data_IF_852436679977
#
_entry.id   IF_852436679977
#
_cell.length_a   1.000
_cell.length_b   1.000
_cell.length_c   1.000
_cell.angle_alpha   90.00
_cell.angle_beta   90.00
_cell.angle_gamma   90.00
#
_symmetry.space_group_name_H-M   'P 1'
#
loop_
_entity.id
_entity.type
_entity.pdbx_description
1 polymer ?
#
# COMPACT_ATOMS: atom_id res chain seq x y z
N UNK A 1 6.90 9.30 -12.86
CA UNK A 1 5.33 8.29 -12.51
C UNK A 1 5.49 6.86 -13.73
N UNK A 2 6.12 6.73 -14.80
CA UNK A 2 6.05 5.89 -15.62
C UNK A 2 6.98 4.68 -14.82
N UNK A 3 8.21 5.22 -14.02
CA UNK A 3 8.98 4.28 -13.50
C UNK A 3 8.64 3.57 -11.96
N UNK A 4 7.18 4.48 -11.23
CA UNK A 4 7.06 3.90 -10.16
C UNK A 4 5.86 2.79 -10.22
N UNK A 5 4.98 3.13 -11.59
CA UNK A 5 4.22 1.89 -12.18
C UNK A 5 4.48 0.41 -12.59
N UNK A 6 5.93 0.55 -13.27
CA UNK A 6 6.81 -0.29 -13.20
C UNK A 6 6.95 -1.24 -12.37
N UNK A 7 7.56 -0.45 -10.91
CA UNK A 7 7.67 -0.97 -9.79
C UNK A 7 6.71 -1.53 -9.02
N UNK A 8 5.48 -1.31 -8.91
CA UNK A 8 4.31 -1.64 -8.70
C UNK A 8 3.84 -2.78 -9.47
N UNK A 9 3.98 -2.82 -10.62
CA UNK A 9 3.78 -3.96 -11.28
C UNK A 9 4.63 -4.90 -10.94
N UNK A 10 5.75 -4.73 -11.22
CA UNK A 10 6.59 -6.01 -10.47
C UNK A 10 6.10 -6.61 -9.02
N UNK A 11 6.09 -5.29 -8.28
CA UNK A 11 5.70 -6.25 -6.83
C UNK A 11 4.00 -6.72 -7.06
N UNK A 12 3.69 -6.49 -7.64
CA UNK A 12 2.02 -6.88 -7.71
C UNK A 12 2.33 -8.19 -8.41
N UNK A 13 3.00 -8.54 -8.99
CA UNK A 13 3.06 -9.93 -10.17
C UNK A 13 4.73 -10.67 -9.92
N UNK A 14 5.52 -10.22 -8.84
CA UNK A 14 6.60 -11.32 -8.70
C UNK A 14 6.35 -12.44 -7.80
N UNK A 15 6.98 -13.31 -7.91
CA UNK A 15 6.71 -14.37 -7.29
C UNK A 15 7.87 -14.83 -6.32
N UNK A 16 8.87 -14.25 -6.25
CA UNK A 16 10.09 -14.15 -5.51
C UNK A 16 9.67 -13.11 -4.57
N UNK A 17 9.92 -13.44 -3.35
CA UNK A 17 9.23 -12.97 -1.69
C UNK A 17 10.43 -11.74 -1.84
N UNK A 18 11.95 -11.56 -2.03
CA UNK A 18 13.15 -10.89 -1.80
C UNK A 18 12.71 -9.65 -3.32
N UNK A 19 12.31 -10.34 -4.22
CA UNK A 19 11.82 -9.09 -5.25
C UNK A 19 10.61 -8.16 -5.19
N UNK A 20 9.73 -8.83 -4.00
CA UNK A 20 8.68 -8.04 -3.57
C UNK A 20 8.57 -7.20 -2.71
N UNK A 21 9.64 -7.10 -1.51
CA UNK A 21 10.17 -6.96 -0.71
C UNK A 21 11.13 -5.65 -1.33
N UNK A 22 11.71 -5.72 -1.82
CA UNK A 22 12.92 -4.59 -2.63
C UNK A 22 12.32 -4.06 -3.21
N UNK A 23 11.24 -3.91 -3.85
CA UNK A 23 10.28 -3.39 -4.54
C UNK A 23 9.22 -2.34 -3.72
N UNK A 24 8.85 -2.98 -2.80
CA UNK A 24 7.87 -2.47 -1.97
C UNK A 24 8.83 -1.21 -0.84
N UNK A 25 10.17 -1.77 -0.79
CA UNK A 25 10.94 -0.78 0.11
C UNK A 25 11.00 0.41 -0.83
N UNK A 26 11.56 0.03 -2.59
CA UNK A 26 11.89 1.35 -3.22
C UNK A 26 11.09 2.19 -3.81
N UNK A 27 9.60 1.13 -3.64
CA UNK A 27 8.07 2.02 -3.42
C UNK A 27 7.83 3.17 -2.38
N UNK A 28 8.36 2.85 -1.60
CA UNK A 28 8.12 3.66 0.16
C UNK A 28 9.04 4.66 -0.07
N UNK A 29 10.61 4.39 -0.30
CA UNK A 29 11.42 5.63 -0.82
C UNK A 29 11.02 6.71 -1.60
N UNK A 30 10.54 6.07 -2.78
CA UNK A 30 9.81 7.05 -3.85
C UNK A 30 8.34 7.44 -3.53
N UNK A 31 7.92 7.34 -2.81
CA UNK A 31 6.68 8.04 -1.85
C UNK A 31 6.70 9.37 -1.36
N UNK A 32 5.90 10.28 -1.82
CA UNK A 32 5.89 11.71 -1.70
C UNK A 32 4.54 12.03 -1.11
N UNK A 33 4.24 13.02 -0.57
CA UNK A 33 2.95 13.77 -0.56
C UNK A 33 2.32 13.82 -1.77
N UNK A 34 3.01 14.24 -3.02
CA UNK A 34 1.81 14.37 -4.27
C UNK A 34 1.93 13.37 -4.65
N UNK A 35 1.91 12.00 -4.59
CA UNK A 35 2.25 10.93 -5.59
C UNK A 35 1.43 9.77 -4.63
N UNK A 36 1.43 9.55 -3.27
CA UNK A 36 0.91 8.09 -2.33
C UNK A 36 -0.65 7.69 -3.34
N UNK A 37 -1.51 8.92 -3.25
CA UNK A 37 -2.83 8.89 -3.65
C UNK A 37 -2.65 8.11 -5.28
N UNK A 38 -1.95 8.52 -6.26
CA UNK A 38 -1.66 7.43 -7.18
C UNK A 38 -1.24 6.30 -7.40
N UNK A 39 -0.21 6.49 -6.56
CA UNK A 39 0.00 4.87 -6.10
C UNK A 39 -0.95 3.96 -5.61
N UNK A 40 -1.32 4.21 -4.30
CA UNK A 40 -2.76 3.47 -4.10
C UNK A 40 -3.93 2.80 -5.11
N UNK A 41 -4.27 4.31 -6.02
CA UNK A 41 -5.30 3.69 -6.82
C UNK A 41 -4.67 3.09 -8.33
N UNK A 42 -3.67 2.96 -8.04
CA UNK A 42 -2.77 2.23 -9.23
C UNK A 42 -3.11 1.00 -8.91
N UNK A 43 -2.05 0.54 -7.63
CA UNK A 43 -2.23 -0.87 -6.75
C UNK A 43 -4.49 -0.97 -6.57
N UNK A 44 -4.96 -0.33 -6.20
CA UNK A 44 -6.02 -1.31 -6.13
C UNK A 44 -6.98 -1.12 -7.63
N UNK A 45 -6.54 -0.60 -8.72
CA UNK A 45 -7.05 -0.84 -9.80
C UNK A 45 -6.71 -1.81 -10.85
N UNK A 46 -5.46 -2.75 -10.35
CA UNK A 46 -4.76 -3.48 -11.28
C UNK A 46 -5.73 -4.94 -10.91
N UNK A 47 -6.01 -6.05 -11.93
CA UNK A 47 -7.02 -6.86 -11.78
C UNK A 47 -5.56 -8.11 -11.69
N UNK A 48 -5.60 -8.07 -10.20
CA UNK A 48 -4.48 -9.19 -9.77
C UNK A 48 -5.14 -9.88 -8.59
N UNK A 49 -5.55 -11.02 -8.12
CA UNK A 49 -5.80 -12.17 -7.49
C UNK A 49 -5.33 -11.92 -6.08
N UNK A 50 -4.76 -10.63 -5.36
CA UNK A 50 -4.12 -10.65 -4.18
C UNK A 50 -3.94 -8.77 -3.75
N UNK A 51 -5.10 -8.13 -4.14
CA UNK A 51 -4.93 -6.39 -3.72
C UNK A 51 -4.83 -6.60 -2.21
N UNK A 52 -5.90 -7.20 -1.29
CA UNK A 52 -5.90 -6.91 0.51
C UNK A 52 -4.47 -6.90 0.78
N UNK A 53 -3.85 -7.87 0.82
CA UNK A 53 -2.17 -7.50 1.75
C UNK A 53 -1.55 -6.69 1.02
N UNK A 54 -1.10 -6.34 -0.88
CA UNK A 54 -0.12 -6.03 -1.49
C UNK A 54 -0.68 -4.07 -1.07
N UNK A 55 -1.74 -3.85 -1.05
CA UNK A 55 -2.31 -2.69 -1.02
C UNK A 55 -2.14 -2.26 0.71
N UNK A 56 -2.47 -3.03 2.08
CA UNK A 56 -2.23 -3.13 2.75
C UNK A 56 -1.10 -2.83 3.73
N UNK A 57 0.21 -3.49 3.10
CA UNK A 57 1.04 -4.04 3.04
C UNK A 57 1.97 -2.31 2.80
N UNK A 58 1.89 -1.50 1.31
CA UNK A 58 2.35 -0.23 1.24
C UNK A 58 1.75 0.26 1.84
N UNK A 59 0.51 0.61 2.46
CA UNK A 59 -0.18 1.75 3.06
C UNK A 59 0.23 1.53 4.59
N UNK A 60 0.86 0.64 5.48
CA UNK A 60 1.54 0.69 6.62
C UNK A 60 2.82 1.27 6.53
N UNK A 61 3.63 0.72 5.41
CA UNK A 61 4.76 1.18 5.58
C UNK A 61 4.90 2.75 5.30
N UNK A 62 4.09 3.33 4.32
CA UNK A 62 3.86 4.92 4.40
C UNK A 62 3.46 5.15 5.71
N UNK A 63 1.95 4.44 5.95
CA UNK A 63 1.48 5.44 7.13
C UNK A 63 2.56 6.45 8.34
N UNK A 64 2.31 7.56 8.48
CA UNK A 64 3.04 8.49 9.25
C UNK A 64 1.65 9.27 10.00
N UNK A 65 1.82 10.19 10.82
CA UNK A 65 1.13 11.64 11.12
C UNK A 65 0.94 12.71 10.28
N UNK A 66 1.91 12.55 9.17
CA UNK A 66 1.79 13.45 7.92
C UNK A 66 0.98 13.52 6.81
N UNK A 67 -0.16 11.74 7.06
CA UNK A 67 -0.29 11.32 5.49
C UNK A 67 -1.88 10.90 6.70
N UNK A 68 -2.68 12.18 7.11
CA UNK A 68 -3.89 12.22 7.67
C UNK A 68 -5.14 11.31 6.46
N UNK A 69 -4.59 11.95 5.62
CA UNK A 69 -5.83 11.75 4.17
C UNK A 69 -5.97 10.14 3.86
N UNK A 70 -4.91 9.25 4.67
CA UNK A 70 -4.86 7.48 4.21
C UNK A 70 -5.99 7.41 5.38
N UNK A 71 -6.41 8.12 6.61
CA UNK A 71 -7.66 7.55 7.30
C UNK A 71 -8.78 6.83 6.50
N UNK A 72 -9.28 8.27 5.74
CA UNK A 72 -10.54 7.69 5.10
C UNK A 72 -10.82 6.64 4.01
N UNK A 73 -9.40 6.28 3.69
CA UNK A 73 -8.74 5.62 2.67
C UNK A 73 -8.92 3.92 3.08
N UNK A 74 -8.36 4.23 4.76
CA UNK A 74 -8.29 2.69 5.61
C UNK A 74 -9.31 2.11 5.89
N UNK A 75 -10.20 3.31 6.31
CA UNK A 75 -11.44 2.98 7.43
C UNK A 75 -12.66 2.78 5.56
N UNK A 76 -12.31 2.58 4.69
CA UNK A 76 -12.92 2.17 3.51
C UNK A 76 -12.81 0.98 3.77
N UNK A 77 -11.19 0.38 3.40
CA UNK A 77 -10.57 -0.92 3.14
C UNK A 77 -11.14 -1.96 4.12
N UNK A 78 -10.96 -1.33 5.83
CA UNK A 78 -11.42 -2.08 6.69
C UNK A 78 -12.77 -2.82 6.77
N UNK A 79 -13.48 -2.23 5.72
CA UNK A 79 -15.01 -2.93 5.63
C UNK A 79 -15.50 -3.45 4.11
N UNK A 80 -14.26 -3.55 3.65
CA UNK A 80 -14.38 -4.32 2.60
C UNK A 80 -13.83 -5.70 2.54
N UNK A 81 -12.21 -5.64 3.02
CA UNK A 81 -11.29 -6.55 3.45
C UNK A 81 -12.06 -8.00 4.14
N UNK A 82 -11.22 -9.07 3.97
CA UNK A 82 -11.58 -9.90 4.33
C UNK A 82 -10.54 -10.56 4.47
N UNK A 83 -9.25 -10.25 4.27
CA UNK A 83 -7.69 -11.08 4.66
C UNK A 83 -7.85 -10.52 5.82
N UNK A 84 -7.35 -11.40 6.64
CA UNK A 84 -6.98 -11.10 8.20
C UNK A 84 -5.72 -10.59 8.41
N UNK A 85 -4.28 -10.59 7.80
CA UNK A 85 -3.57 -9.96 7.89
C UNK A 85 -3.50 -8.58 7.19
N UNK A 86 -4.52 -8.28 5.98
CA UNK A 86 -4.28 -6.98 5.66
C UNK A 86 -5.13 -6.31 6.85
N UNK A 87 -6.22 -6.90 7.11
CA UNK A 87 -6.82 -6.28 8.43
C UNK A 87 -6.20 -5.30 9.19
N UNK A 88 -5.12 -6.68 9.86
CA UNK A 88 -4.33 -5.93 11.09
C UNK A 88 -3.28 -5.20 10.32
N UNK A 89 -2.42 -5.35 9.01
CA UNK A 89 -1.81 -4.07 8.98
C UNK A 89 -2.41 -2.51 8.93
N UNK A 90 -3.68 -2.35 8.61
CA UNK A 90 -4.43 -1.22 8.12
C UNK A 90 -4.92 -0.62 9.33
N UNK A 91 -4.76 -1.59 10.56
CA UNK A 91 -5.23 -1.49 11.98
C UNK A 91 -3.63 -0.83 12.44
N UNK A 92 -2.48 -1.16 12.04
CA UNK A 92 -1.43 -0.98 12.29
C UNK A 92 -1.21 0.76 11.99
N UNK A 93 -1.55 0.68 10.71
CA UNK A 93 -1.61 1.95 9.77
C UNK A 93 -2.35 3.16 11.15
N UNK A 94 -3.50 2.81 11.18
CA UNK A 94 -4.16 3.74 11.56
C UNK A 94 -3.36 4.16 13.24
N UNK A 95 -2.87 3.20 14.15
CA UNK A 95 -2.08 3.56 15.15
C UNK A 95 -0.66 4.79 14.80
N UNK A 96 -0.41 3.99 13.38
CA UNK A 96 1.22 5.01 13.23
C UNK A 96 0.83 6.38 12.90
N UNK A 97 -0.53 6.56 12.35
CA UNK A 97 -1.53 7.78 11.81
C UNK A 97 -1.56 8.91 13.12
N UNK A 98 -2.32 8.01 14.53
CA UNK A 98 -2.50 8.83 15.39
C UNK A 98 -1.34 9.02 16.77
N UNK A 99 -0.11 8.19 16.86
CA UNK A 99 0.36 8.06 17.78
C UNK A 99 1.47 9.37 17.21
#
# INVERSE_FOLDING_TARGET
MKEIENLIDHYLTTRNVYGAEDALEKMVELTTRENYLHIINYIENKDVKKHELDLSMYIVEIACKEYQDLIPIINSKLKEYSDNDAIEDLENALKKINA
#
